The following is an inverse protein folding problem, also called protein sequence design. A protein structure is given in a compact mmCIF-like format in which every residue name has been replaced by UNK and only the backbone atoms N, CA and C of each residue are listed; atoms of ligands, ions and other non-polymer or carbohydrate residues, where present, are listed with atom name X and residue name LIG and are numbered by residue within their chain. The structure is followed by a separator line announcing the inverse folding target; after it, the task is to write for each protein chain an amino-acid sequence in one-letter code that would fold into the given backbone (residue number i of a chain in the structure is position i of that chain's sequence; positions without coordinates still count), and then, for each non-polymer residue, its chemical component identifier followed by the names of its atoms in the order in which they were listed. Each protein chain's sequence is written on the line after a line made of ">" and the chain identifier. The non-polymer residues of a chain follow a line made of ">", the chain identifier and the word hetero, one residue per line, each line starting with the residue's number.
data_IF_576095528369
#
_entry.id   IF_576095528369
#
_cell.length_a   1.000
_cell.length_b   1.000
_cell.length_c   1.000
_cell.angle_alpha   90.00
_cell.angle_beta   90.00
_cell.angle_gamma   90.00
#
_symmetry.space_group_name_H-M   'P 1'
#
loop_
_entity.id
_entity.type
_entity.pdbx_description
1 polymer ?
#
# COMPACT_ATOMS: atom_id res chain seq x y z
N UNK A 1 13.33 19.22 -1.29
CA UNK A 1 13.21 18.36 -1.97
C UNK A 1 11.42 17.92 -1.96
N UNK A 2 11.28 17.88 -3.04
CA UNK A 2 9.78 17.43 -3.42
C UNK A 2 9.46 15.99 -3.04
N UNK A 3 7.95 16.18 -2.61
CA UNK A 3 7.52 14.91 -2.08
C UNK A 3 7.07 14.09 -3.18
N UNK A 4 6.23 12.96 -2.90
CA UNK A 4 6.08 12.14 -3.85
C UNK A 4 4.40 12.23 -3.64
N UNK A 5 3.60 12.51 -5.11
CA UNK A 5 2.18 12.53 -5.44
C UNK A 5 1.83 11.01 -5.46
N UNK A 6 0.67 11.00 -5.84
CA UNK A 6 -0.01 9.56 -6.29
C UNK A 6 1.06 9.09 -7.98
N UNK A 7 1.21 10.27 -8.78
CA UNK A 7 1.70 9.48 -10.43
C UNK A 7 2.88 8.90 -9.72
N UNK A 8 3.71 9.32 -8.29
CA UNK A 8 5.13 8.57 -8.75
C UNK A 8 5.00 7.69 -7.51
N UNK A 9 4.00 7.14 -6.82
CA UNK A 9 3.32 6.41 -5.96
C UNK A 9 2.91 5.22 -7.26
N UNK A 10 1.89 5.42 -8.32
CA UNK A 10 1.37 4.36 -9.04
C UNK A 10 2.28 3.96 -10.17
N UNK A 11 3.48 5.45 -10.59
CA UNK A 11 4.70 4.75 -11.66
C UNK A 11 5.35 3.59 -10.47
N UNK A 12 5.67 3.22 -9.77
CA UNK A 12 6.60 2.77 -9.07
C UNK A 12 6.40 1.53 -8.92
N UNK A 13 4.84 1.31 -8.85
CA UNK A 13 4.04 0.19 -8.49
C UNK A 13 3.61 -0.33 -9.83
N UNK A 14 3.74 0.08 -10.75
CA UNK A 14 3.13 -0.31 -12.45
C UNK A 14 4.84 -1.42 -12.61
N UNK A 15 5.61 -0.52 -12.27
CA UNK A 15 7.15 -1.21 -12.78
C UNK A 15 7.30 -2.34 -11.79
N UNK A 16 6.64 -2.24 -10.35
CA UNK A 16 6.83 -3.57 -9.65
C UNK A 16 6.33 -4.69 -9.71
N UNK A 17 4.93 -4.38 -10.67
CA UNK A 17 3.72 -5.44 -10.95
C UNK A 17 4.48 -6.00 -12.01
N UNK A 18 5.57 -5.26 -12.75
CA UNK A 18 5.86 -5.95 -13.97
C UNK A 18 6.97 -7.15 -13.88
N UNK A 19 7.94 -6.49 -12.65
CA UNK A 19 9.24 -7.02 -12.49
C UNK A 19 8.42 -8.36 -11.59
N UNK A 20 7.36 -8.28 -11.00
CA UNK A 20 7.27 -9.51 -10.33
C UNK A 20 6.16 -10.40 -10.86
N UNK A 21 5.20 -10.26 -12.09
CA UNK A 21 4.72 -10.48 -12.97
C UNK A 21 6.46 -11.85 -13.85
N UNK A 22 7.39 -11.16 -13.82
CA UNK A 22 8.60 -11.89 -14.87
C UNK A 22 8.95 -12.92 -13.60
N UNK A 23 9.05 -12.38 -12.38
CA UNK A 23 10.18 -13.06 -11.37
C UNK A 23 9.08 -13.91 -11.01
N UNK A 24 8.32 -13.88 -10.39
CA UNK A 24 7.23 -14.64 -9.78
C UNK A 24 5.63 -14.72 -10.18
N UNK A 25 5.16 -15.15 -11.23
CA UNK A 25 3.65 -15.08 -11.89
C UNK A 25 2.30 -15.03 -10.97
N UNK A 26 2.57 -16.59 -10.32
CA UNK A 26 1.90 -17.11 -9.14
C UNK A 26 1.95 -15.69 -7.88
N UNK A 27 2.78 -15.43 -7.08
CA UNK A 27 2.52 -14.55 -6.29
C UNK A 27 2.23 -13.22 -7.60
N UNK A 28 2.80 -13.05 -8.35
CA UNK A 28 2.20 -11.47 -9.50
C UNK A 28 0.19 -11.86 -9.53
N UNK A 29 -0.10 -12.96 -9.83
CA UNK A 29 -1.46 -13.33 -9.93
C UNK A 29 -2.59 -12.50 -8.74
N UNK A 30 -1.74 -13.31 -7.40
CA UNK A 30 -2.52 -12.95 -5.92
C UNK A 30 -2.33 -11.80 -5.47
N UNK A 31 -1.41 -10.74 -5.78
CA UNK A 31 -1.30 -9.52 -5.09
C UNK A 31 -2.00 -8.06 -6.30
N UNK A 32 -1.75 -6.93 -5.61
CA UNK A 32 -2.52 -5.76 -6.04
C UNK A 32 -1.75 -4.92 -5.21
N UNK A 33 -1.33 -4.37 -6.08
CA UNK A 33 -0.95 -2.94 -5.73
C UNK A 33 -1.65 -2.04 -6.41
N UNK A 34 -2.35 -1.15 -5.32
CA UNK A 34 -3.60 -0.62 -5.13
C UNK A 34 -3.19 1.00 -5.89
N UNK A 35 -3.96 1.46 -6.83
CA UNK A 35 -3.79 2.90 -6.72
C UNK A 35 -4.01 3.94 -5.94
N UNK A 36 -3.56 4.53 -5.85
CA UNK A 36 -3.47 5.99 -4.75
C UNK A 36 -5.25 6.52 -4.51
N UNK A 37 -5.63 6.85 -5.84
CA UNK A 37 -6.76 7.23 -5.75
C UNK A 37 -8.14 5.74 -5.29
N UNK A 38 -7.59 5.08 -5.77
CA UNK A 38 -8.35 3.99 -5.55
C UNK A 38 -8.35 3.68 -3.70
N UNK A 39 -7.44 3.22 -3.66
CA UNK A 39 -7.24 3.04 -1.66
C UNK A 39 -7.73 4.53 -1.66
N UNK A 40 -7.56 5.43 -1.59
CA UNK A 40 -8.81 6.82 -1.34
C UNK A 40 -9.99 6.69 -0.96
N UNK A 41 -10.67 6.18 -2.16
CA UNK A 41 -12.24 5.99 -2.64
C UNK A 41 -12.40 4.83 -1.44
N UNK A 42 -11.73 3.93 -1.67
CA UNK A 42 -11.89 2.80 -0.43
C UNK A 42 -12.23 2.86 0.79
N UNK A 43 -11.20 3.81 1.41
CA UNK A 43 -11.12 4.16 2.91
C UNK A 43 -12.30 5.45 2.95
N UNK A 44 -12.56 6.66 2.19
CA UNK A 44 -12.93 7.75 2.38
C UNK A 44 -14.34 7.69 1.58
N UNK A 45 -14.91 6.81 0.74
CA UNK A 45 -16.02 6.76 -0.21
C UNK A 45 -17.46 7.16 0.84
N UNK A 46 -18.57 6.78 0.03
CA UNK A 46 -19.92 6.17 0.62
C UNK A 46 -19.76 5.09 1.31
N UNK A 47 -20.60 4.07 2.03
CA UNK A 47 -20.62 2.25 1.71
C UNK A 47 -20.73 1.72 0.43
N UNK A 48 -21.45 2.46 -0.28
CA UNK A 48 -21.75 2.06 -1.97
C UNK A 48 -20.24 2.07 -2.51
N UNK A 49 -19.52 3.19 -2.51
CA UNK A 49 -18.31 3.78 -3.62
C UNK A 49 -17.76 2.95 -3.08
N UNK A 50 -17.16 2.43 -1.41
CA UNK A 50 -16.31 2.25 -0.96
C UNK A 50 -16.12 0.40 -1.02
N UNK A 51 -17.67 0.15 -1.19
CA UNK A 51 -18.02 -1.78 -1.85
C UNK A 51 -17.69 -1.73 -3.05
N UNK A 52 -17.97 -1.04 -3.55
CA UNK A 52 -17.95 -0.94 -5.10
C UNK A 52 -16.24 -0.67 -5.14
N UNK A 53 -15.44 0.12 -5.04
CA UNK A 53 -14.25 0.42 -4.93
C UNK A 53 -13.32 -0.74 -4.83
N UNK A 54 -13.81 -1.87 -3.64
CA UNK A 54 -13.38 -2.63 -3.36
C UNK A 54 -13.03 -3.82 -4.38
N UNK A 55 -14.54 -3.97 -4.10
CA UNK A 55 -14.21 -5.36 -5.38
C UNK A 55 -13.61 -4.48 -6.72
N UNK A 56 -13.51 -3.92 -7.08
CA UNK A 56 -12.68 -3.35 -8.08
C UNK A 56 -11.47 -3.66 -8.21
N UNK A 57 -11.00 -3.68 -7.14
CA UNK A 57 -9.28 -3.99 -6.55
C UNK A 57 -9.16 -5.67 -6.70
N UNK A 58 -10.29 -6.59 -5.80
CA UNK A 58 -9.87 -7.54 -5.48
C UNK A 58 -10.66 -8.85 -6.56
N UNK A 59 -11.16 -8.44 -7.69
CA UNK A 59 -12.38 -9.35 -8.30
C UNK A 59 -11.82 -9.22 -9.24
N UNK A 60 -10.99 -10.24 -10.60
CA UNK A 60 -10.45 -10.16 -11.49
C UNK A 60 -11.79 -9.98 -12.73
N UNK A 61 -11.03 -10.01 -13.75
CA UNK A 61 -12.12 -9.89 -15.22
C UNK A 61 -13.70 -10.37 -15.47
N UNK A 62 -13.36 -12.00 -14.98
CA UNK A 62 -14.41 -12.44 -14.59
C UNK A 62 -14.89 -12.70 -13.67
N UNK A 63 -14.78 -11.66 -12.07
CA UNK A 63 -15.56 -11.78 -10.89
C UNK A 63 -15.26 -12.74 -9.97
N UNK A 64 -13.74 -13.19 -10.02
CA UNK A 64 -13.05 -14.15 -9.10
C UNK A 64 -12.22 -13.55 -7.94
N UNK A 65 -12.51 -13.53 -6.96
CA UNK A 65 -11.04 -12.75 -6.02
C UNK A 65 -10.32 -13.91 -5.76
N UNK A 66 -9.40 -13.23 -6.35
CA UNK A 66 -7.62 -14.36 -6.21
C UNK A 66 -6.64 -13.35 -5.37
N UNK A 67 -6.67 -12.51 -4.58
CA UNK A 67 -6.13 -11.25 -4.51
C UNK A 67 -5.86 -11.33 -2.35
N UNK A 68 -4.89 -12.20 -2.48
CA UNK A 68 -4.07 -12.79 -1.08
C UNK A 68 -3.50 -10.91 -0.47
N UNK A 69 -2.82 -10.49 -1.04
CA UNK A 69 -2.22 -9.64 -0.71
C UNK A 69 -2.24 -8.36 -1.50
N UNK A 70 -2.84 -7.17 -0.64
CA UNK A 70 -3.24 -6.20 -1.20
C UNK A 70 -2.04 -4.83 -0.45
N UNK A 71 -1.08 -4.27 -1.56
CA UNK A 71 -0.61 -2.92 -1.00
C UNK A 71 -1.72 -1.65 -1.22
N UNK A 72 -1.97 -1.23 -0.26
CA UNK A 72 -2.69 0.00 -0.58
C UNK A 72 -1.65 1.42 0.05
N UNK A 73 -1.63 2.40 -0.41
CA UNK A 73 -1.04 3.15 0.25
C UNK A 73 -2.23 4.45 0.64
N UNK A 74 -1.88 4.96 1.88
CA UNK A 74 -2.85 5.83 2.97
C UNK A 74 -2.34 6.72 3.19
N UNK A 75 -3.71 8.11 2.96
CA UNK A 75 -3.20 9.18 2.72
C UNK A 75 -3.94 10.02 3.62
N UNK A 76 -3.63 11.21 4.31
CA UNK A 76 -4.79 11.42 5.29
C UNK A 76 -5.44 13.05 4.77
N UNK A 77 -5.12 12.95 3.26
CA UNK A 77 -6.30 13.92 2.25
C UNK A 77 -7.83 14.31 3.21
N UNK A 78 -8.28 15.07 3.12
CA UNK A 78 -9.67 14.83 3.65
C UNK A 78 -10.71 14.60 1.92
N UNK A 79 -11.54 14.22 2.27
CA UNK A 79 -12.79 13.68 1.69
C UNK A 79 -13.77 15.00 1.24
N UNK A 80 -13.90 15.56 2.32
CA UNK A 80 -14.64 16.88 2.58
C UNK A 80 -14.11 18.61 2.40
N UNK A 81 -12.86 18.34 2.19
CA UNK A 81 -11.81 20.20 1.95
C UNK A 81 -10.91 19.57 1.12
N UNK A 82 -11.52 19.69 0.10
CA UNK A 82 -10.14 20.06 -1.64
C UNK A 82 -9.37 20.50 -1.08
N UNK A 83 -8.97 21.17 -0.31
CA UNK A 83 -7.80 22.24 0.07
C UNK A 83 -6.73 21.41 0.58
N UNK A 84 -7.49 20.32 1.21
CA UNK A 84 -6.43 19.81 2.29
C UNK A 84 -6.20 18.16 1.80
N UNK A 85 -4.75 18.53 0.79
CA UNK A 85 -4.44 17.42 -0.20
C UNK A 85 -4.05 16.34 0.30
N UNK A 86 -3.60 15.95 1.66
CA UNK A 86 -2.66 15.24 2.42
C UNK A 86 -1.32 15.75 2.15
N UNK A 87 -0.80 15.29 3.72
CA UNK A 87 0.77 15.52 4.21
C UNK A 87 1.28 14.77 4.35
N UNK A 88 0.83 13.62 4.69
CA UNK A 88 1.71 12.26 4.84
C UNK A 88 1.31 11.11 3.86
N UNK A 89 2.65 9.98 3.83
CA UNK A 89 2.08 8.95 3.25
C UNK A 89 2.14 7.51 4.49
N UNK A 90 1.43 6.81 4.26
CA UNK A 90 2.15 5.38 5.00
C UNK A 90 1.55 4.11 4.29
N UNK A 91 1.52 2.80 4.52
CA UNK A 91 1.58 1.87 3.71
C UNK A 91 0.65 0.91 4.55
N UNK A 92 -0.32 0.23 3.95
CA UNK A 92 -1.14 -0.59 5.10
C UNK A 92 -0.73 -2.18 3.83
N UNK A 93 -0.62 -2.55 4.36
CA UNK A 93 -0.45 -4.65 3.17
C UNK A 93 -1.53 -5.19 4.11
N UNK A 94 -2.67 -5.87 3.22
CA UNK A 94 -4.05 -6.99 3.86
C UNK A 94 -3.36 -8.05 3.46
N UNK A 95 -3.39 -9.01 4.17
CA UNK A 95 -3.40 -10.37 3.80
C UNK A 95 -4.50 -11.38 4.02
N UNK A 96 -5.09 -11.57 3.14
CA UNK A 96 -6.36 -11.93 2.80
C UNK A 96 -6.52 -13.49 2.56
N UNK A 97 -5.18 -14.15 2.69
CA UNK A 97 -4.97 -15.59 2.63
C UNK A 97 -6.13 -16.70 3.27
N UNK A 98 -6.07 -15.90 4.55
CA UNK A 98 -7.15 -16.34 5.63
C UNK A 98 -8.63 -15.54 5.18
N UNK A 99 -9.34 -15.80 4.18
CA UNK A 99 -10.83 -15.28 4.16
C UNK A 99 -11.50 -14.50 4.43
N UNK A 100 -11.29 -15.44 5.89
CA UNK A 100 -12.69 -15.55 6.77
C UNK A 100 -11.82 -14.49 8.31
N UNK A 101 -10.63 -13.91 8.11
CA UNK A 101 -9.86 -13.68 9.00
C UNK A 101 -8.23 -12.57 8.43
N UNK A 102 -9.66 -11.90 7.48
CA UNK A 102 -7.88 -10.83 6.79
C UNK A 102 -7.58 -10.14 8.18
N UNK A 103 -5.85 -9.40 7.73
CA UNK A 103 -5.30 -8.92 8.33
C UNK A 103 -4.57 -7.66 8.08
N UNK A 104 -4.55 -6.45 8.65
CA UNK A 104 -3.98 -5.50 7.92
C UNK A 104 -2.59 -4.90 8.10
N UNK A 105 -1.87 -4.87 8.15
CA UNK A 105 -0.49 -4.22 8.74
C UNK A 105 0.02 -2.87 8.45
N UNK A 106 0.03 -2.34 9.24
CA UNK A 106 0.05 -0.75 8.63
C UNK A 106 1.37 -0.13 9.41
N UNK A 107 2.04 0.35 8.52
CA UNK A 107 3.51 0.71 8.30
C UNK A 107 3.98 2.40 8.26
N UNK A 108 3.50 2.49 9.26
CA UNK A 108 3.90 4.30 9.20
C UNK A 108 5.18 4.71 9.88
N UNK A 109 5.77 5.73 9.09
CA UNK A 109 7.33 6.16 9.08
C UNK A 109 7.35 7.45 9.37
N UNK A 110 5.97 8.16 10.09
CA UNK A 110 5.72 9.11 10.76
C UNK A 110 4.97 8.85 11.85
N UNK A 111 5.10 7.82 12.62
CA UNK A 111 4.63 7.23 13.92
C UNK A 111 3.24 8.03 14.44
N UNK A 112 1.92 7.42 13.69
CA UNK A 112 0.85 7.85 14.50
C UNK A 112 -0.24 8.86 13.57
N UNK A 113 1.13 9.38 12.59
CA UNK A 113 0.43 10.22 11.60
C UNK A 113 -1.31 10.13 10.82
N UNK A 114 -1.15 8.73 10.40
CA UNK A 114 -1.85 8.22 9.77
C UNK A 114 -2.94 6.39 10.15
N UNK A 115 -2.73 6.77 11.47
CA UNK A 115 -3.79 6.08 12.14
C UNK A 115 -4.89 5.82 12.19
N UNK A 116 -5.97 6.95 12.20
CA UNK A 116 -7.03 7.29 11.96
C UNK A 116 -7.91 6.61 10.24
N UNK A 117 -6.41 7.37 9.07
CA UNK A 117 -6.75 6.88 7.90
C UNK A 117 -6.65 5.42 7.73
N UNK A 118 -5.73 4.70 8.24
CA UNK A 118 -5.52 3.28 8.24
C UNK A 118 -6.49 2.38 8.98
N UNK A 119 -7.38 3.12 9.92
CA UNK A 119 -8.47 2.30 10.95
C UNK A 119 -9.26 2.16 9.77
N UNK A 120 -9.50 3.15 9.08
CA UNK A 120 -10.79 3.50 8.11
C UNK A 120 -10.96 2.73 7.20
N UNK A 121 -9.55 2.82 6.59
CA UNK A 121 -9.26 1.68 5.10
C UNK A 121 -9.39 0.45 5.06
N UNK A 122 -8.73 -0.42 6.82
CA UNK A 122 -8.91 -1.61 7.18
C UNK A 122 -10.54 -1.76 7.49
N UNK A 123 -10.85 -1.16 8.40
CA UNK A 123 -12.77 -1.43 8.33
C UNK A 123 -13.28 -1.60 7.03
N UNK A 124 -13.03 -0.71 6.41
CA UNK A 124 -13.45 -1.08 4.58
C UNK A 124 -13.40 -2.09 3.77
N UNK A 125 -12.21 -2.43 4.24
CA UNK A 125 -11.64 -3.71 3.35
C UNK A 125 -11.97 -5.10 4.22
N UNK A 126 -12.70 -4.82 5.55
CA UNK A 126 -13.00 -6.17 6.64
C UNK A 126 -12.01 -6.63 7.22
N UNK A 127 -10.79 -5.75 7.16
CA UNK A 127 -9.46 -6.59 8.12
C UNK A 127 -9.60 -5.76 9.43
N UNK A 128 -8.80 -6.85 10.33
CA UNK A 128 -8.13 -6.68 11.77
C UNK A 128 -6.50 -5.52 11.52
N UNK A 129 -6.65 -4.49 12.26
CA UNK A 129 -5.34 -3.67 12.01
C UNK A 129 -4.65 -3.46 13.00
N UNK A 130 -3.68 -4.08 12.56
CA UNK A 130 -2.17 -4.07 13.16
C UNK A 130 -1.23 -3.67 12.92
N UNK A 131 -0.41 -2.29 13.71
CA UNK A 131 0.51 -1.23 13.94
C UNK A 131 1.78 -2.18 13.32
N UNK A 132 2.16 -1.94 12.39
CA UNK A 132 3.79 -2.77 12.03
C UNK A 132 5.01 -2.16 11.85
N UNK A 133 5.94 -2.78 12.11
CA UNK A 133 7.26 -1.85 12.54
C UNK A 133 8.09 -1.35 11.35
N UNK A 134 8.50 -0.17 11.24
CA UNK A 134 9.06 0.33 10.15
C UNK A 134 9.89 1.44 10.89
N UNK A 135 11.13 1.51 9.98
CA UNK A 135 12.38 2.63 10.57
C UNK A 135 11.55 4.07 9.92
N UNK A 136 11.87 4.77 10.88
CA UNK A 136 11.24 5.72 11.28
C UNK A 136 11.96 7.07 10.01
N UNK A 137 11.08 8.04 9.81
CA UNK A 137 11.65 9.22 8.67
C UNK A 137 12.55 9.95 9.75
N UNK A 138 13.40 10.76 9.30
CA UNK A 138 14.01 11.73 9.89
C UNK A 138 13.83 13.05 9.10
N UNK A 139 13.28 13.18 8.13
CA UNK A 139 13.27 14.80 7.28
C UNK A 139 11.24 14.83 6.91
N UNK A 140 10.79 15.64 6.53
CA UNK A 140 9.64 15.43 6.22
C UNK A 140 8.95 15.24 4.86
N UNK A 141 9.57 14.92 4.10
CA UNK A 141 9.54 14.68 2.66
C UNK A 141 9.49 12.90 1.95
N UNK A 142 10.23 11.87 2.86
CA UNK A 142 10.82 10.74 2.24
C UNK A 142 9.22 10.02 2.66
N UNK A 143 8.09 10.08 3.10
CA UNK A 143 7.15 9.54 3.70
C UNK A 143 6.87 8.54 2.45
N UNK A 144 6.47 8.96 1.08
CA UNK A 144 6.50 8.23 0.05
C UNK A 144 7.44 7.36 -0.51
N UNK A 145 8.66 7.84 -0.09
CA UNK A 145 9.82 6.72 -0.13
C UNK A 145 9.32 5.62 0.39
N UNK A 146 9.46 5.31 1.64
CA UNK A 146 9.04 4.66 2.55
C UNK A 146 8.14 3.73 2.16
N UNK A 147 6.71 4.67 1.37
CA UNK A 147 5.88 3.63 1.44
C UNK A 147 6.55 2.20 -0.11
N UNK A 148 7.07 2.99 -1.22
CA UNK A 148 7.60 2.15 -2.27
C UNK A 148 8.69 1.60 -2.30
N UNK A 149 9.43 1.64 -1.24
CA UNK A 149 10.69 0.99 -0.83
C UNK A 149 10.27 -0.21 0.18
N UNK A 150 9.10 0.32 1.34
CA UNK A 150 8.42 -0.39 1.69
C UNK A 150 7.56 -2.03 1.29
N UNK A 151 6.80 -1.66 0.37
CA UNK A 151 6.26 -2.57 -0.56
C UNK A 151 7.34 -3.49 -1.19
N UNK A 152 7.97 -2.64 -1.75
CA UNK A 152 9.46 -3.73 -2.91
C UNK A 152 9.81 -4.80 -1.63
N UNK A 153 10.40 -4.09 -0.16
CA UNK A 153 10.59 -5.07 0.34
C UNK A 153 9.98 -6.33 0.77
N UNK A 154 8.91 -6.01 0.97
CA UNK A 154 7.92 -6.69 1.34
C UNK A 154 7.43 -8.06 0.45
N UNK A 155 7.41 -7.44 -0.83
CA UNK A 155 7.28 -8.55 -1.94
C UNK A 155 8.61 -9.41 -2.56
N UNK A 156 9.87 -8.63 -2.13
CA UNK A 156 10.75 -9.79 -1.96
C UNK A 156 10.64 -10.87 -1.07
N UNK A 157 10.03 -10.50 0.79
CA UNK A 157 10.05 -10.83 1.38
C UNK A 157 9.04 -12.28 1.08
N UNK A 158 8.11 -11.77 0.47
CA UNK A 158 6.58 -12.69 0.30
C UNK A 158 7.20 -13.59 -0.81
N UNK A 159 8.01 -13.52 -2.08
CA UNK A 159 8.49 -14.15 -3.31
C UNK A 159 9.72 -15.19 -2.64
N UNK A 160 10.19 -14.75 -1.10
CA UNK A 160 11.35 -16.12 -0.83
C UNK A 160 11.01 -16.83 0.30
N UNK A 161 9.71 -16.88 0.92
CA UNK A 161 9.66 -17.74 1.80
C UNK A 161 7.44 -17.66 2.35
N UNK A 162 7.60 -19.19 2.77
CA UNK A 162 6.15 -19.27 3.12
C UNK A 162 5.67 -18.67 4.48
N UNK A 163 6.77 -18.40 5.42
CA UNK A 163 6.47 -17.36 6.16
C UNK A 163 7.25 -16.53 5.99
N UNK A 164 6.97 -15.15 5.74
CA UNK A 164 7.69 -14.26 5.42
C UNK A 164 8.02 -12.97 6.84
N UNK A 165 8.37 -12.85 7.28
CA UNK A 165 9.18 -11.61 8.37
C UNK A 165 8.56 -10.20 7.75
N UNK A 166 7.36 -9.83 8.26
CA UNK A 166 6.70 -8.93 7.64
C UNK A 166 7.63 -7.30 8.21
N UNK A 167 8.22 -7.39 8.84
CA UNK A 167 9.19 -6.38 9.94
C UNK A 167 10.26 -5.19 8.98
N UNK A 168 9.59 -3.86 8.91
CA UNK A 168 10.29 -3.14 7.89
C UNK A 168 11.57 -2.46 9.03
N UNK A 169 11.15 -2.71 10.29
CA UNK A 169 12.13 -2.13 11.40
C UNK A 169 13.55 -1.73 10.97
N UNK A 170 14.05 -2.57 10.19
CA UNK A 170 15.47 -2.31 9.38
C UNK A 170 15.60 -1.96 8.04
N UNK A 171 14.52 -1.06 7.58
CA UNK A 171 14.46 -0.54 6.31
C UNK A 171 15.14 0.31 5.87
N UNK A 172 15.75 0.86 5.14
CA UNK A 172 16.29 1.47 4.61
C UNK A 172 16.14 1.97 2.86
N UNK A 173 16.00 3.15 2.48
CA UNK A 173 15.09 3.89 1.83
C UNK A 173 15.67 4.38 0.93
N UNK A 174 16.06 4.74 0.07
CA UNK A 174 17.03 5.12 -1.52
C UNK A 174 15.93 5.62 -2.34
N UNK A 175 16.03 7.30 -1.81
CA UNK A 175 15.59 8.21 -3.03
C UNK A 175 16.01 8.17 -4.15
N UNK A 176 17.62 8.63 -4.34
CA UNK A 176 18.53 8.36 -5.57
C UNK A 176 17.98 7.36 -6.47
N UNK A 177 17.61 6.16 -5.77
CA UNK A 177 17.68 4.67 -6.84
C UNK A 177 15.79 4.67 -6.93
N UNK A 178 15.20 4.92 -6.29
CA UNK A 178 13.88 5.59 -6.52
C UNK A 178 13.40 5.72 -7.95
N UNK A 179 14.14 7.74 -7.92
CA UNK A 179 14.45 8.48 -8.87
C UNK A 179 15.21 7.62 -10.41
N UNK A 180 16.19 7.19 -10.09
CA UNK A 180 16.31 6.24 -11.24
C UNK A 180 15.67 5.41 -11.81
N UNK A 181 14.90 4.53 -10.98
CA UNK A 181 14.17 3.80 -11.75
C UNK A 181 12.67 4.35 -12.24
N UNK A 182 12.20 5.35 -11.79
CA UNK A 182 10.89 6.54 -12.35
C UNK A 182 11.23 7.00 -13.69
N UNK A 183 13.06 7.43 -14.06
CA UNK A 183 13.13 8.03 -15.06
C UNK A 183 13.19 6.98 -16.57
N UNK A 184 13.59 5.57 -16.05
CA UNK A 184 13.83 4.34 -17.13
C UNK A 184 15.66 4.16 -17.45
#
# INVERSE_FOLDING_TARGET
>A
MQRLGDEHIQRDYELLAQELLGSNPNLAARTRFVDPLMAFRVGRGTNADSLTAFHRIVDDRIGNDTADFLFLPVNDASATDPNRRGSHWSLLLVDRRDRDRPVAYHYDSAQGHNARPAEMLAARVGADLQDAPISQQRNGYDCGVFVVDGTRELVRRLAGRRQADLSLGSLVVDRQALQNRLRG
#
